data_IF_010289699774
#
_entry.id   IF_010289699774
#
_cell.length_a   1.000
_cell.length_b   1.000
_cell.length_c   1.000
_cell.angle_alpha   90.00
_cell.angle_beta   90.00
_cell.angle_gamma   90.00
#
_symmetry.space_group_name_H-M   'P 1'
#
loop_
_entity.id
_entity.type
_entity.pdbx_description
1 polymer ?
#
# COMPACT_ATOMS: atom_id res chain seq x y z
N UNK A 1 -8.50 18.48 -9.48
CA UNK A 1 -7.67 18.36 -9.97
C UNK A 1 -7.01 17.57 -8.84
N UNK A 2 -6.97 17.78 -7.61
CA UNK A 2 -6.33 16.96 -6.48
C UNK A 2 -7.28 15.90 -6.12
N UNK A 3 -8.55 15.78 -5.79
CA UNK A 3 -8.81 14.66 -5.78
C UNK A 3 -9.02 13.60 -6.55
N UNK A 4 -8.48 13.82 -7.95
CA UNK A 4 -7.97 13.39 -8.72
C UNK A 4 -6.67 12.04 -8.80
N UNK A 5 -5.96 12.93 -8.41
CA UNK A 5 -4.40 12.59 -7.79
C UNK A 5 -4.64 11.86 -7.01
N UNK A 6 -5.12 11.88 -5.93
CA UNK A 6 -5.23 11.53 -4.56
C UNK A 6 -5.96 9.90 -4.84
N UNK A 7 -6.61 10.19 -5.91
CA UNK A 7 -7.44 8.64 -6.13
C UNK A 7 -6.64 7.48 -7.37
N UNK A 8 -6.08 8.64 -8.06
CA UNK A 8 -5.02 7.84 -8.74
C UNK A 8 -3.88 7.52 -8.18
N UNK A 9 -3.24 7.80 -7.15
CA UNK A 9 -2.25 7.48 -6.45
C UNK A 9 -2.89 5.89 -5.73
N UNK A 10 -4.10 6.49 -5.06
CA UNK A 10 -4.64 5.43 -4.10
C UNK A 10 -4.60 3.79 -5.39
N UNK A 11 -5.33 4.08 -6.19
CA UNK A 11 -5.53 2.98 -7.14
C UNK A 11 -4.48 2.27 -7.41
N UNK A 12 -3.60 3.08 -8.07
CA UNK A 12 -2.47 2.85 -8.43
C UNK A 12 -1.23 1.44 -7.66
N UNK A 13 -1.49 2.28 -6.37
CA UNK A 13 -0.51 1.88 -5.22
C UNK A 13 -0.94 0.40 -4.27
N UNK A 14 -2.23 0.57 -4.06
CA UNK A 14 -3.39 -0.32 -4.37
C UNK A 14 -3.28 -2.08 -4.94
N UNK A 15 -3.18 -1.31 -6.34
CA UNK A 15 -2.85 -2.35 -7.02
C UNK A 15 -1.54 -3.13 -7.26
N UNK A 16 -0.61 -2.32 -7.43
CA UNK A 16 0.62 -2.71 -7.22
C UNK A 16 0.89 -3.38 -5.57
N UNK A 17 0.79 -3.57 -4.55
CA UNK A 17 0.81 -3.64 -3.66
C UNK A 17 0.04 -5.23 -3.13
N UNK A 18 -1.37 -5.08 -4.09
CA UNK A 18 -2.09 -6.17 -4.03
C UNK A 18 -1.16 -7.18 -5.00
N UNK A 19 -1.01 -7.01 -6.12
CA UNK A 19 -0.39 -8.26 -6.74
C UNK A 19 0.92 -8.21 -6.43
N UNK A 20 2.03 -7.70 -5.60
CA UNK A 20 2.65 -8.21 -4.85
C UNK A 20 2.25 -9.38 -3.83
N UNK A 21 1.16 -9.18 -2.96
CA UNK A 21 0.77 -9.99 -2.32
C UNK A 21 0.14 -10.92 -2.54
N UNK A 22 -0.55 -11.23 -3.89
CA UNK A 22 -0.89 -12.21 -4.74
C UNK A 22 0.56 -13.04 -5.39
N UNK A 23 1.21 -12.54 -5.82
CA UNK A 23 2.52 -13.05 -6.46
C UNK A 23 3.33 -14.09 -5.27
N UNK A 24 3.65 -13.33 -4.12
CA UNK A 24 4.35 -13.83 -3.15
C UNK A 24 3.19 -14.87 -2.54
N UNK A 25 2.11 -15.23 -2.59
CA UNK A 25 1.57 -16.11 -2.15
C UNK A 25 0.64 -15.73 -0.17
N UNK A 26 0.96 -14.17 -0.36
CA UNK A 26 0.75 -14.23 0.93
C UNK A 26 -0.80 -13.68 0.99
N UNK A 27 -1.62 -13.71 0.19
CA UNK A 27 -3.30 -13.74 0.55
C UNK A 27 -3.87 -15.12 1.09
N UNK A 28 -3.18 -16.20 0.85
CA UNK A 28 -3.75 -17.59 1.17
C UNK A 28 -2.86 -18.04 2.21
N UNK A 29 -2.57 -17.08 3.22
CA UNK A 29 -1.28 -17.86 4.06
C UNK A 29 -1.54 -17.14 6.02
N UNK A 30 -2.03 -18.43 6.32
CA UNK A 30 -2.36 -18.22 8.19
C UNK A 30 -1.25 -17.52 8.83
N UNK A 31 -1.91 -16.46 8.71
CA UNK A 31 -1.07 -15.29 9.26
C UNK A 31 -1.09 -15.56 11.44
N UNK A 32 0.02 -15.83 11.97
CA UNK A 32 -0.10 -16.02 13.54
C UNK A 32 0.54 -14.09 14.14
N UNK A 33 -0.14 -14.20 14.97
CA UNK A 33 -0.10 -12.54 15.82
C UNK A 33 1.32 -12.33 16.39
N UNK A 34 2.18 -13.65 16.12
CA UNK A 34 3.69 -13.47 16.66
C UNK A 34 4.95 -13.33 15.26
N UNK A 35 4.15 -13.79 14.26
CA UNK A 35 4.62 -13.66 12.75
C UNK A 35 5.11 -12.11 12.80
N UNK A 36 6.22 -12.12 12.04
CA UNK A 36 6.84 -10.57 11.26
C UNK A 36 5.92 -11.19 9.89
N UNK A 37 5.37 -11.57 9.04
CA UNK A 37 4.59 -11.13 8.43
C UNK A 37 3.82 -10.85 8.28
N UNK A 38 2.99 -10.72 9.29
CA UNK A 38 1.67 -9.82 9.56
C UNK A 38 1.64 -8.37 9.11
N UNK A 39 2.62 -8.05 8.97
CA UNK A 39 2.74 -6.46 8.14
C UNK A 39 1.64 -6.63 6.95
N UNK A 40 1.90 -8.08 6.54
CA UNK A 40 1.60 -8.37 4.86
C UNK A 40 -0.55 -8.33 5.03
N UNK A 41 -0.59 -9.02 6.31
CA UNK A 41 -2.20 -8.76 6.48
C UNK A 41 -2.84 -7.81 6.73
N UNK A 42 -1.44 -6.56 7.28
CA UNK A 42 -2.59 -5.74 7.47
C UNK A 42 -2.46 -4.95 6.09
N UNK A 43 -1.48 -4.56 5.28
CA UNK A 43 -1.38 -4.22 4.20
C UNK A 43 -2.64 -4.88 3.04
N UNK A 44 -3.09 -6.03 3.16
CA UNK A 44 -4.00 -7.11 2.46
C UNK A 44 -5.39 -6.75 2.95
N UNK A 45 -5.85 -6.27 3.91
CA UNK A 45 -6.67 -5.62 4.40
C UNK A 45 -6.95 -3.99 3.67
N UNK A 46 -6.01 -3.44 4.47
CA UNK A 46 -5.79 -1.60 4.13
C UNK A 46 -5.86 -1.54 2.17
N UNK A 47 -5.28 -2.28 1.52
CA UNK A 47 -5.63 -1.77 0.07
C UNK A 47 -6.86 -2.02 -0.46
N UNK A 48 -7.53 -2.94 -0.42
CA UNK A 48 -9.17 -2.95 -0.85
C UNK A 48 -9.66 -1.59 0.27
N UNK A 49 -9.64 -1.31 1.49
CA UNK A 49 -10.33 0.39 1.86
C UNK A 49 -10.07 1.20 1.51
N UNK A 50 -8.84 1.54 0.62
CA UNK A 50 -8.10 2.41 -0.09
C UNK A 50 -9.19 2.22 -1.28
N UNK A 51 -9.30 1.57 -1.99
CA UNK A 51 -9.86 1.16 -3.37
C UNK A 51 -11.47 1.41 -3.25
N UNK A 52 -11.35 1.01 -1.79
CA UNK A 52 -13.71 1.12 -1.77
C UNK A 52 -13.50 3.02 -1.25
N UNK A 53 -12.61 3.33 -0.72
CA UNK A 53 -13.24 4.69 -0.32
C UNK A 53 -13.14 5.59 -1.60
N UNK A 54 -11.78 5.48 -2.24
CA UNK A 54 -11.68 6.25 -3.77
C UNK A 54 -13.34 5.50 -4.79
N UNK A 55 -14.13 4.53 -4.52
CA UNK A 55 -14.65 4.34 -5.07
C UNK A 55 -15.95 5.22 -4.75
N UNK A 56 -16.32 5.13 -3.28
CA UNK A 56 -17.54 5.90 -2.55
C UNK A 56 -17.23 7.54 -2.69
N UNK A 57 -15.78 7.93 -2.56
CA UNK A 57 -15.72 9.05 -2.55
C UNK A 57 -16.44 9.80 -3.91
N UNK A 58 -15.94 8.87 -5.12
CA UNK A 58 -16.73 8.91 -6.83
C UNK A 58 -17.99 8.79 -6.80
N UNK A 59 -18.46 8.64 -6.09
CA UNK A 59 -20.05 8.04 -5.65
C UNK A 59 -21.03 9.49 -5.01
N UNK A 60 -20.19 9.36 -3.90
CA UNK A 60 -21.04 10.63 -2.78
C UNK A 60 -20.12 11.72 -2.68
N UNK A 61 -19.02 11.65 -2.63
CA UNK A 61 -18.81 13.70 -3.29
C UNK A 61 -18.67 13.98 -1.72
N UNK A 62 -18.42 13.51 -0.55
CA UNK A 62 -18.58 14.37 0.68
C UNK A 62 -17.27 14.49 1.01
N UNK A 63 -17.27 15.64 2.19
CA UNK A 63 -16.52 16.25 2.61
C UNK A 63 -15.71 14.73 3.60
N UNK A 64 -15.94 14.31 4.30
CA UNK A 64 -15.24 12.74 5.17
C UNK A 64 -14.91 12.10 3.81
N UNK A 65 -15.71 11.51 2.91
CA UNK A 65 -14.50 10.60 1.77
C UNK A 65 -13.44 11.40 1.21
N UNK A 66 -13.36 12.90 1.23
CA UNK A 66 -12.67 13.48 0.09
C UNK A 66 -11.46 13.34 1.67
N UNK A 67 -11.88 13.75 2.99
CA UNK A 67 -10.47 13.62 4.16
C UNK A 67 -9.72 11.84 4.16
N UNK A 68 -10.56 11.35 4.07
CA UNK A 68 -10.31 9.48 4.16
C UNK A 68 -9.45 9.53 2.75
N UNK A 69 -10.08 9.84 1.98
CA UNK A 69 -9.18 9.56 0.27
C UNK A 69 -7.42 10.15 0.60
N UNK A 70 -7.76 11.62 1.12
CA UNK A 70 -6.36 12.36 1.79
C UNK A 70 -5.69 11.43 2.67
N UNK A 71 -5.98 11.29 3.74
CA UNK A 71 -5.20 10.35 4.41
C UNK A 71 -4.90 9.23 3.79
N UNK A 72 -5.35 8.03 2.99
CA UNK A 72 -5.33 7.15 2.68
C UNK A 72 -4.12 7.77 1.37
N UNK A 73 -3.70 8.86 0.82
CA UNK A 73 -3.32 9.10 -0.17
C UNK A 73 -1.54 9.68 0.64
N UNK A 74 -1.86 10.24 1.79
CA UNK A 74 -0.78 10.32 2.78
C UNK A 74 -0.33 9.03 3.44
N UNK A 75 -0.83 7.97 3.86
CA UNK A 75 -0.49 6.23 4.32
C UNK A 75 0.00 5.63 2.62
N UNK A 76 -0.74 5.83 2.12
CA UNK A 76 0.65 5.19 0.80
C UNK A 76 1.94 5.62 0.21
N UNK A 77 2.00 7.14 0.53
CA UNK A 77 3.09 7.95 0.64
C UNK A 77 4.01 7.49 1.63
N UNK A 78 3.26 7.34 2.54
CA UNK A 78 4.70 7.23 3.85
C UNK A 78 5.12 5.68 3.87
N UNK A 79 4.40 4.46 2.90
CA UNK A 79 4.66 3.05 3.32
C UNK A 79 5.46 3.44 1.87
N UNK A 80 5.43 3.31 0.36
CA UNK A 80 5.76 3.91 -0.62
C UNK A 80 7.22 4.23 -0.76
N UNK A 81 7.21 5.34 0.13
CA UNK A 81 8.45 6.15 0.70
C UNK A 81 9.22 4.96 1.74
N UNK A 82 9.24 4.51 2.42
CA UNK A 82 9.45 3.52 3.36
C UNK A 82 10.13 2.47 2.77
N UNK A 83 9.16 1.90 1.70
CA UNK A 83 10.06 0.97 0.93
C UNK A 83 10.91 1.01 0.05
N UNK A 84 11.04 2.30 -1.01
CA UNK A 84 12.00 2.52 -1.65
C UNK A 84 13.21 2.75 -1.26
N UNK A 85 12.90 3.44 0.51
CA UNK A 85 14.39 4.13 1.25
C UNK A 85 15.11 2.64 1.54
N UNK A 86 13.69 1.60 2.00
CA UNK A 86 14.79 -0.03 2.38
C UNK A 86 15.70 -0.36 1.24
N UNK A 87 14.74 -0.69 -0.09
CA UNK A 87 15.56 -1.04 -0.86
C UNK A 87 16.99 -0.39 -1.72
N UNK A 88 16.50 0.86 -1.54
CA UNK A 88 17.86 1.93 -1.54
C UNK A 88 19.34 1.32 -0.57
N UNK A 89 18.53 1.52 0.55
CA UNK A 89 19.58 1.01 1.60
C UNK A 89 19.89 -0.25 1.28
N UNK A 90 19.60 -1.18 1.28
CA UNK A 90 19.31 -2.50 0.33
C UNK A 90 20.38 -2.81 -0.26
N UNK A 91 20.74 -1.98 -1.47
CA UNK A 91 21.11 -2.40 -2.58
C UNK A 91 22.80 -1.57 -2.14
N UNK A 92 22.53 -0.21 -1.92
CA UNK A 92 23.99 0.48 -1.07
C UNK A 92 24.67 -0.56 -0.22
N UNK A 93 23.88 -1.40 0.73
CA UNK A 93 24.31 -2.50 1.99
C UNK A 93 25.39 -3.37 1.02
N UNK A 94 24.21 -4.14 0.39
CA UNK A 94 24.71 -5.27 -0.84
C UNK A 94 25.79 -5.28 -1.40
N UNK A 95 26.89 -5.30 -1.03
CA UNK A 95 28.22 -6.23 -1.40
C UNK A 95 28.09 -7.31 -2.14
N UNK A 96 27.80 -7.69 -3.34
CA UNK A 96 27.72 -9.35 -3.85
C UNK A 96 29.29 -9.80 -3.03
N UNK A 97 29.09 -11.00 -2.33
CA UNK A 97 30.29 -11.80 -2.20
C UNK A 97 30.67 -12.28 -3.62
N UNK A 98 31.79 -11.63 -3.64
CA UNK A 98 32.65 -11.90 -4.72
C UNK A 98 32.94 -13.31 -4.56
N UNK A 99 32.46 -14.48 -5.28
CA UNK A 99 33.02 -15.45 -5.30
C UNK A 99 34.60 -16.08 -6.27
#
# INVERSE_FOLDING_TARGET
>A
MKPIVYSVVNLIAATAVYRHLISGGWLANHYQLNDPNIVNLVLAIFEPLAVVTVIAYWIWRTLLLYRLLFIFFFVQLVVGVGFLAFMLLFFLSWHPKMM
#
